data_IF_465762013562
#
_entry.id   IF_465762013562
#
_cell.length_a   1.000
_cell.length_b   1.000
_cell.length_c   1.000
_cell.angle_alpha   90.00
_cell.angle_beta   90.00
_cell.angle_gamma   90.00
#
_symmetry.space_group_name_H-M   'P 1'
#
loop_
_entity.id
_entity.type
_entity.pdbx_description
1 polymer ?
#
# COMPACT_ATOMS: atom_id res chain seq x y z
N UNK A 1 -3.07 -3.60 -12.89
CA UNK A 1 -3.27 -3.98 -14.19
C UNK A 1 -3.10 -2.87 -15.24
N UNK A 2 -2.48 -2.60 -15.94
CA UNK A 2 -2.58 -1.68 -17.22
C UNK A 2 -4.00 -1.90 -18.04
N UNK A 3 -4.24 -0.62 -18.70
CA UNK A 3 -5.59 -0.69 -18.97
C UNK A 3 -5.20 0.06 -20.36
N UNK A 4 -5.46 -0.80 -21.05
CA UNK A 4 -5.31 -0.26 -22.49
C UNK A 4 -6.52 0.35 -22.90
N UNK A 5 -6.27 1.61 -24.12
CA UNK A 5 -7.15 1.96 -25.04
C UNK A 5 -6.32 2.22 -26.14
N UNK A 6 -7.18 1.58 -27.17
CA UNK A 6 -6.37 1.93 -28.68
C UNK A 6 -4.55 1.34 -28.82
N UNK A 7 -4.67 0.19 -27.83
CA UNK A 7 -3.55 0.00 -27.91
C UNK A 7 -2.38 0.45 -26.93
N UNK A 8 -2.68 1.71 -26.18
CA UNK A 8 -2.12 1.74 -25.36
C UNK A 8 -2.30 2.47 -23.63
N UNK A 9 -1.01 2.31 -23.14
CA UNK A 9 -1.43 2.45 -21.51
C UNK A 9 -1.93 4.15 -21.35
N UNK A 10 -3.31 3.98 -20.53
CA UNK A 10 -3.75 5.29 -19.90
C UNK A 10 -4.04 5.26 -18.67
N UNK A 11 -4.37 4.19 -17.66
CA UNK A 11 -4.67 3.76 -16.55
C UNK A 11 -3.84 2.25 -15.97
N UNK A 12 -4.44 2.77 -14.77
CA UNK A 12 -3.95 1.25 -13.82
C UNK A 12 -4.71 1.26 -13.04
N UNK A 13 -5.26 -0.09 -13.12
CA UNK A 13 -6.52 -0.76 -12.02
C UNK A 13 -5.27 -1.04 -10.78
N UNK A 14 -5.78 -0.88 -9.55
CA UNK A 14 -5.01 -1.65 -8.53
C UNK A 14 -5.98 -2.31 -7.37
N UNK A 15 -5.52 -2.83 -6.85
CA UNK A 15 -6.25 -3.77 -5.28
C UNK A 15 -5.40 -3.77 -4.22
N UNK A 16 -5.53 -3.78 -3.57
CA UNK A 16 -4.53 -4.27 -2.36
C UNK A 16 -5.60 -4.90 -0.73
N UNK A 17 -4.71 -5.96 -0.80
CA UNK A 17 -5.61 -7.13 0.22
C UNK A 17 -4.71 -7.23 1.40
N UNK A 18 -5.00 -7.33 2.73
CA UNK A 18 -4.14 -8.17 3.27
C UNK A 18 -4.08 -9.80 2.90
N UNK A 19 -2.92 -10.54 2.95
CA UNK A 19 -3.33 -11.88 2.82
C UNK A 19 -2.42 -12.65 4.13
N UNK A 20 -3.43 -13.96 4.37
CA UNK A 20 -3.64 -13.96 5.85
C UNK A 20 -2.08 -14.83 5.81
N UNK A 21 -1.24 -15.33 4.81
CA UNK A 21 0.02 -15.75 5.01
C UNK A 21 0.82 -16.42 3.99
N UNK A 22 2.06 -15.50 4.12
CA UNK A 22 3.25 -15.84 2.86
C UNK A 22 4.50 -16.10 3.53
N UNK A 23 4.12 -17.35 4.37
CA UNK A 23 5.74 -18.45 4.29
C UNK A 23 6.21 -17.51 5.88
N UNK A 24 6.01 -17.27 6.37
CA UNK A 24 7.14 -17.14 7.56
C UNK A 24 7.63 -17.76 8.30
N UNK A 25 8.21 -17.71 9.90
CA UNK A 25 8.89 -18.76 10.43
C UNK A 25 7.60 -18.90 11.28
N UNK A 26 6.43 -18.54 11.16
CA UNK A 26 4.99 -18.66 12.35
C UNK A 26 4.12 -18.12 10.78
N UNK A 27 2.49 -19.47 11.38
CA UNK A 27 1.59 -18.87 10.33
C UNK A 27 0.62 -17.31 11.19
N UNK A 28 0.27 -16.67 10.23
CA UNK A 28 -0.66 -15.29 10.22
C UNK A 28 0.35 -14.62 9.48
N UNK A 29 1.83 -14.95 8.82
CA UNK A 29 2.63 -13.38 8.10
C UNK A 29 3.08 -12.93 9.10
N UNK A 30 2.87 -12.66 10.32
CA UNK A 30 3.54 -11.88 11.96
C UNK A 30 4.40 -12.90 12.70
N UNK A 31 5.24 -12.63 12.53
CA UNK A 31 6.30 -13.44 13.50
C UNK A 31 6.66 -12.23 14.34
N UNK A 32 6.42 -12.28 15.80
CA UNK A 32 7.14 -11.60 17.19
C UNK A 32 8.16 -12.04 17.39
N UNK A 33 8.65 -13.13 16.97
CA UNK A 33 10.13 -13.12 17.25
C UNK A 33 10.87 -13.19 16.15
N UNK A 34 11.03 -12.40 14.73
CA UNK A 34 11.85 -12.49 14.08
C UNK A 34 12.75 -10.90 14.36
N UNK A 35 14.06 -11.41 13.80
CA UNK A 35 14.53 -10.75 14.32
C UNK A 35 15.98 -10.28 13.13
N UNK A 36 15.25 -10.64 11.96
CA UNK A 36 15.90 -10.60 10.25
C UNK A 36 14.62 -10.48 9.78
N UNK A 37 15.39 -9.80 8.60
CA UNK A 37 13.86 -10.18 7.47
C UNK A 37 13.28 -11.24 6.61
N UNK A 38 14.35 -12.04 6.45
CA UNK A 38 14.49 -13.81 6.28
C UNK A 38 13.65 -14.92 7.09
N UNK A 39 13.35 -14.01 8.74
CA UNK A 39 12.48 -15.11 9.62
C UNK A 39 10.77 -14.12 9.34
N UNK A 40 10.63 -13.04 8.66
CA UNK A 40 9.25 -12.79 8.27
C UNK A 40 8.98 -13.51 6.81
N UNK A 41 7.89 -13.08 6.55
CA UNK A 41 7.26 -13.45 5.01
C UNK A 41 8.14 -13.37 3.60
N UNK A 42 7.39 -14.17 2.92
CA UNK A 42 8.06 -14.37 1.77
C UNK A 42 8.36 -13.16 0.82
N UNK A 43 9.43 -13.11 0.50
CA UNK A 43 9.55 -11.16 -0.53
C UNK A 43 9.77 -11.36 -1.86
N UNK A 44 7.83 -11.16 -2.27
CA UNK A 44 8.24 -10.64 -3.66
C UNK A 44 8.00 -9.28 -4.36
N UNK A 45 9.51 -9.35 -5.04
CA UNK A 45 9.40 -8.19 -6.38
C UNK A 45 8.41 -7.82 -6.75
N UNK A 46 7.98 -6.40 -7.57
CA UNK A 46 7.66 -6.91 -8.99
C UNK A 46 7.35 -7.23 -9.95
N UNK A 47 6.57 -8.28 -10.04
CA UNK A 47 6.61 -9.59 -10.91
C UNK A 47 5.33 -9.57 -11.64
N UNK A 48 5.28 -10.37 -13.01
CA UNK A 48 4.57 -10.69 -13.59
C UNK A 48 3.72 -11.55 -13.35
N UNK A 49 2.24 -12.01 -12.78
CA UNK A 49 1.87 -12.92 -12.64
C UNK A 49 0.56 -13.27 -13.85
N UNK A 50 0.48 -12.30 -14.52
CA UNK A 50 0.05 -12.48 -15.99
C UNK A 50 0.80 -12.19 -17.37
N UNK A 51 1.50 -13.11 -18.16
CA UNK A 51 1.46 -12.23 -19.51
C UNK A 51 0.82 -12.79 -20.51
N UNK A 52 0.44 -11.31 -21.07
CA UNK A 52 -0.36 -11.38 -22.31
C UNK A 52 -1.83 -12.08 -21.84
N UNK A 53 -2.11 -11.96 -21.08
CA UNK A 53 -3.44 -13.07 -20.50
C UNK A 53 -3.54 -14.64 -20.37
N UNK A 54 -1.94 -14.77 -20.42
CA UNK A 54 -1.76 -16.30 -20.08
C UNK A 54 -1.01 -16.04 -18.21
N UNK A 55 -1.84 -17.28 -17.16
CA UNK A 55 -1.12 -17.01 -16.16
C UNK A 55 0.10 -17.86 -15.95
N UNK A 56 1.13 -16.87 -15.03
CA UNK A 56 2.87 -17.35 -14.89
C UNK A 56 2.37 -18.67 -14.39
N UNK A 57 2.62 -19.42 -14.59
CA UNK A 57 2.30 -21.06 -13.65
C UNK A 57 3.15 -20.99 -12.84
N UNK A 58 4.79 -20.56 -13.25
CA UNK A 58 5.92 -20.56 -12.69
C UNK A 58 5.55 -19.86 -11.06
N UNK A 59 5.19 -18.42 -11.37
CA UNK A 59 5.17 -17.67 -10.29
C UNK A 59 3.77 -18.03 -9.29
N UNK A 60 2.68 -18.65 -9.57
CA UNK A 60 1.72 -18.97 -9.28
C UNK A 60 1.45 -20.15 -8.05
N UNK A 61 2.50 -20.84 -8.62
CA UNK A 61 2.92 -21.93 -7.62
C UNK A 61 3.61 -21.44 -7.09
N UNK A 62 5.40 -20.96 -7.22
CA UNK A 62 5.63 -20.18 -6.25
C UNK A 62 5.30 -19.90 -4.90
N UNK A 63 4.60 -18.54 -5.42
CA UNK A 63 3.30 -18.62 -4.45
C UNK A 63 2.63 -19.29 -3.61
N UNK A 64 1.83 -20.35 -4.01
CA UNK A 64 1.22 -21.44 -3.72
C UNK A 64 1.97 -22.08 -2.70
N UNK A 65 3.50 -22.47 -3.19
CA UNK A 65 4.36 -23.47 -2.41
C UNK A 65 4.69 -22.46 -0.71
N UNK A 66 4.76 -21.35 -0.90
CA UNK A 66 5.10 -20.44 0.18
C UNK A 66 3.88 -19.97 0.90
N UNK A 67 2.63 -20.75 0.84
CA UNK A 67 1.88 -20.59 2.03
C UNK A 67 1.32 -21.53 2.95
N UNK A 68 0.57 -21.45 3.75
CA UNK A 68 -0.18 -22.51 4.48
C UNK A 68 -1.42 -22.54 4.66
N UNK A 69 -1.99 -21.35 3.68
CA UNK A 69 -3.34 -21.34 3.51
C UNK A 69 -4.16 -21.08 2.40
N UNK A 70 -3.42 -22.16 1.26
CA UNK A 70 -3.76 -21.75 -0.24
C UNK A 70 -4.73 -21.36 -0.21
N UNK A 71 -6.01 -21.79 -0.03
CA UNK A 71 -7.36 -21.98 -0.51
C UNK A 71 -7.54 -19.99 -0.43
N UNK A 72 -7.20 -19.72 1.13
CA UNK A 72 -7.26 -17.96 0.98
C UNK A 72 -6.73 -16.87 0.93
N UNK A 73 -5.29 -17.82 0.45
CA UNK A 73 -4.38 -16.96 -0.38
C UNK A 73 -4.28 -16.32 -1.94
N UNK A 74 -4.82 -17.59 -2.35
CA UNK A 74 -4.91 -18.14 -3.56
C UNK A 74 -6.16 -17.24 -4.29
N UNK A 75 -7.28 -17.48 -3.16
CA UNK A 75 -8.35 -16.62 -3.32
C UNK A 75 -8.35 -15.10 -3.73
N UNK A 76 -7.60 -14.46 -2.26
CA UNK A 76 -7.84 -13.16 -2.52
C UNK A 76 -6.57 -13.03 -3.46
N UNK A 77 -6.01 -13.44 -4.05
CA UNK A 77 -4.90 -13.13 -5.13
C UNK A 77 -6.05 -12.81 -6.37
N UNK A 78 -6.63 -14.21 -6.73
CA UNK A 78 -7.80 -13.86 -7.45
C UNK A 78 -8.75 -12.72 -7.01
N UNK A 79 -9.39 -12.83 -6.29
CA UNK A 79 -10.42 -11.58 -5.83
C UNK A 79 -9.94 -10.30 -6.46
N UNK A 80 -8.24 -10.03 -6.29
CA UNK A 80 -7.42 -8.74 -6.27
C UNK A 80 -7.59 -8.68 -7.82
N UNK A 81 -7.39 -9.84 -8.25
CA UNK A 81 -7.16 -9.79 -9.71
C UNK A 81 -8.63 -9.40 -10.37
N UNK A 82 -9.88 -10.13 -10.28
CA UNK A 82 -10.87 -9.86 -10.77
C UNK A 82 -11.56 -8.73 -10.47
N UNK A 83 -11.11 -7.66 -9.21
CA UNK A 83 -11.34 -6.14 -8.87
C UNK A 83 -10.97 -5.42 -10.40
N UNK A 84 -9.39 -5.60 -10.48
CA UNK A 84 -8.77 -4.74 -11.15
C UNK A 84 -9.43 -4.95 -12.79
N UNK A 85 -9.42 -6.56 -13.06
CA UNK A 85 -10.56 -6.59 -14.48
C UNK A 85 -11.20 -5.57 -14.59
N UNK A 86 -11.87 -5.96 -13.81
CA UNK A 86 -13.46 -5.44 -13.67
C UNK A 86 -13.91 -4.01 -13.86
N UNK A 87 -12.78 -3.43 -12.68
CA UNK A 87 -12.25 -1.82 -12.99
C UNK A 87 -11.99 -1.73 -14.15
N UNK A 88 -10.80 -2.14 -14.66
CA UNK A 88 -9.74 -2.40 -16.36
C UNK A 88 -11.04 -1.99 -17.17
N UNK A 89 -11.56 -3.02 -17.05
CA UNK A 89 -12.73 -2.75 -18.40
C UNK A 89 -13.61 -2.22 -18.66
N UNK A 90 -14.50 -1.40 -17.28
CA UNK A 90 -15.17 -0.52 -17.08
C UNK A 90 -14.40 1.15 -17.30
N UNK A 91 -13.50 1.07 -16.96
CA UNK A 91 -12.59 2.67 -17.24
C UNK A 91 -12.00 2.44 -18.85
N UNK A 92 -11.74 1.33 -19.65
CA UNK A 92 -11.86 1.62 -20.65
C UNK A 92 -13.02 1.62 -21.45
N UNK A 93 -14.11 0.94 -21.24
CA UNK A 93 -15.45 1.47 -21.80
C UNK A 93 -15.74 3.00 -21.59
N UNK A 94 -15.58 3.59 -20.55
CA UNK A 94 -15.73 5.11 -20.46
C UNK A 94 -14.73 6.13 -21.09
N UNK A 95 -13.58 5.48 -21.10
CA UNK A 95 -12.27 6.02 -22.05
C UNK A 95 -12.82 5.76 -23.46
N UNK A 96 -13.18 4.95 -24.15
CA UNK A 96 -13.48 4.55 -25.26
C UNK A 96 -14.99 5.44 -25.61
N UNK A 97 -16.03 5.90 -24.76
CA UNK A 97 -17.19 6.38 -24.65
C UNK A 97 -16.66 7.99 -24.76
N UNK A 98 -16.27 8.46 -23.88
CA UNK A 98 -16.09 9.67 -23.47
C UNK A 98 -14.75 10.65 -24.04
N UNK A 99 -14.08 9.68 -23.87
CA UNK A 99 -12.36 10.28 -24.88
C UNK A 99 -11.33 10.18 -23.45
N UNK A 100 -10.00 9.52 -24.09
CA UNK A 100 -9.34 9.39 -22.88
C UNK A 100 -8.65 11.06 -22.35
N UNK A 101 -9.11 11.89 -22.59
CA UNK A 101 -8.66 13.01 -22.80
C UNK A 101 -9.30 13.60 -21.83
N UNK A 102 -10.35 14.07 -22.33
CA UNK A 102 -11.36 14.10 -21.00
C UNK A 102 -11.39 13.54 -19.78
N UNK A 103 -11.41 12.39 -19.79
CA UNK A 103 -11.25 11.29 -18.70
C UNK A 103 -9.74 11.95 -17.86
N UNK A 104 -8.73 12.14 -18.45
CA UNK A 104 -7.77 12.47 -17.51
C UNK A 104 -7.95 14.24 -17.13
N UNK A 105 -8.73 14.90 -17.96
CA UNK A 105 -8.94 16.15 -17.12
C UNK A 105 -9.79 16.16 -16.14
N UNK A 106 -11.38 14.85 -16.29
CA UNK A 106 -12.02 14.91 -14.78
C UNK A 106 -11.02 14.65 -13.98
N UNK A 107 -9.81 13.55 -13.71
CA UNK A 107 -8.99 13.28 -12.82
C UNK A 107 -8.31 13.98 -12.47
N UNK A 108 -7.93 15.07 -13.30
CA UNK A 108 -6.55 16.45 -12.79
C UNK A 108 -7.83 17.20 -12.01
N UNK A 109 -9.14 17.76 -12.33
CA UNK A 109 -9.99 18.29 -11.58
C UNK A 109 -10.18 17.43 -10.25
N UNK A 110 -10.68 16.44 -9.73
CA UNK A 110 -10.82 15.30 -9.11
C UNK A 110 -9.44 15.52 -8.25
N UNK A 111 -8.39 15.42 -8.40
CA UNK A 111 -7.33 15.84 -7.73
C UNK A 111 -6.92 17.17 -7.46
N UNK A 112 -6.94 17.88 -8.11
CA UNK A 112 -7.32 19.82 -7.62
C UNK A 112 -8.14 20.21 -6.48
N UNK A 113 -9.79 19.31 -6.93
CA UNK A 113 -10.72 19.74 -5.81
C UNK A 113 -10.24 19.25 -4.53
N UNK A 114 -9.47 17.99 -4.43
CA UNK A 114 -9.50 17.43 -3.39
C UNK A 114 -7.98 18.30 -2.50
N UNK A 115 -7.53 18.62 -3.25
CA UNK A 115 -6.12 19.29 -2.71
C UNK A 115 -6.65 20.94 -1.73
N UNK A 116 -7.33 21.48 -2.92
CA UNK A 116 -8.29 22.89 -2.70
C UNK A 116 -9.22 22.35 -1.26
N UNK A 117 -9.83 21.18 -1.03
CA UNK A 117 -10.41 21.24 -0.06
C UNK A 117 -9.88 21.08 1.08
N UNK A 118 -8.63 20.12 0.99
CA UNK A 118 -7.71 19.85 2.45
C UNK A 118 -7.01 20.97 2.47
N UNK A 119 -6.91 22.19 1.80
CA UNK A 119 -6.02 23.71 1.97
C UNK A 119 -7.09 23.93 2.90
N UNK A 120 -8.16 24.39 2.26
CA UNK A 120 -9.41 25.14 3.16
C UNK A 120 -9.82 24.58 4.38
N UNK A 121 -9.00 22.95 4.46
CA UNK A 121 -9.27 22.58 5.94
C UNK A 121 -8.56 23.35 7.16
N UNK A 122 -7.10 23.35 6.05
CA UNK A 122 -5.43 23.09 6.58
C UNK A 122 -5.95 24.92 7.00
N UNK A 123 -6.47 25.68 6.19
CA UNK A 123 -6.35 26.75 6.87
C UNK A 123 -6.93 27.50 8.23
N UNK A 124 -7.70 26.43 8.58
CA UNK A 124 -8.51 26.84 9.79
C UNK A 124 -7.58 26.22 10.93
N UNK A 125 -6.85 25.74 10.83
CA UNK A 125 -5.98 25.20 11.80
C UNK A 125 -4.67 26.30 12.03
N UNK A 126 -4.58 27.38 13.31
CA UNK A 126 -3.73 28.23 13.75
C UNK A 126 -2.12 27.95 12.81
N UNK A 127 -1.02 28.65 12.45
CA UNK A 127 0.05 28.52 11.78
C UNK A 127 1.04 28.10 13.03
N UNK A 128 1.68 27.60 13.49
CA UNK A 128 2.97 27.05 14.56
C UNK A 128 3.11 25.59 14.12
N UNK A 129 3.48 25.29 15.00
CA UNK A 129 4.50 23.98 15.23
C UNK A 129 3.98 22.86 16.60
N UNK A 130 3.08 21.81 16.02
CA UNK A 130 2.53 21.45 17.06
C UNK A 130 3.31 20.33 17.15
N UNK A 131 3.42 19.71 18.89
CA UNK A 131 4.84 18.40 18.83
C UNK A 131 4.05 17.52 19.72
N UNK A 132 3.77 16.27 19.49
CA UNK A 132 3.54 14.94 20.21
C UNK A 132 4.80 14.28 20.30
N UNK A 133 4.88 13.15 21.28
CA UNK A 133 5.55 11.88 21.85
C UNK A 133 4.77 11.10 22.18
N UNK A 134 4.48 9.69 21.85
CA UNK A 134 4.18 8.53 22.20
C UNK A 134 5.39 7.55 22.85
N UNK A 135 5.49 6.93 23.73
CA UNK A 135 6.40 5.69 23.89
C UNK A 135 5.37 4.74 24.04
N UNK A 136 5.61 3.91 23.37
CA UNK A 136 5.80 2.42 23.20
C UNK A 136 6.46 1.46 24.10
N UNK A 137 5.98 0.76 24.88
CA UNK A 137 6.71 -0.42 25.39
C UNK A 137 6.73 -1.94 24.03
N UNK A 138 7.85 -1.63 23.84
CA UNK A 138 7.74 -3.55 23.18
C UNK A 138 8.73 -4.15 23.98
N UNK A 139 7.86 -5.24 24.41
CA UNK A 139 8.60 -7.06 25.48
C UNK A 139 7.95 -7.95 24.63
N UNK A 140 9.33 -8.10 24.37
CA UNK A 140 9.11 -9.90 23.55
C UNK A 140 9.08 -10.97 24.78
N UNK A 141 8.86 -10.54 25.84
CA UNK A 141 9.29 -11.94 26.80
C UNK A 141 10.14 -12.10 27.21
N UNK A 142 11.32 -11.46 27.08
CA UNK A 142 12.82 -11.67 27.31
C UNK A 142 13.29 -10.32 27.81
N UNK A 143 13.13 -9.33 27.34
CA UNK A 143 13.57 -7.68 27.10
C UNK A 143 12.69 -6.70 26.91
N UNK A 144 12.23 -5.89 27.88
CA UNK A 144 11.30 -4.44 27.59
C UNK A 144 12.13 -3.34 27.39
N UNK A 145 12.10 -2.38 26.16
CA UNK A 145 12.47 -1.70 25.49
C UNK A 145 11.60 -0.33 25.02
N UNK A 146 11.83 0.51 25.61
CA UNK A 146 10.88 1.57 25.58
C UNK A 146 11.32 2.29 24.28
N UNK A 147 10.28 2.70 23.12
CA UNK A 147 10.68 3.45 21.51
C UNK A 147 9.99 4.68 21.76
N UNK A 148 10.87 5.60 21.69
CA UNK A 148 9.58 6.98 21.62
C UNK A 148 9.37 7.48 19.98
N UNK A 149 8.10 7.22 19.51
CA UNK A 149 8.13 8.23 18.57
C UNK A 149 7.97 9.61 18.48
N UNK A 150 8.21 10.39 17.82
CA UNK A 150 8.45 11.75 18.12
C UNK A 150 7.50 12.54 17.12
N UNK A 151 6.82 13.44 17.14
CA UNK A 151 6.25 13.94 16.22
C UNK A 151 6.49 15.80 15.96
N UNK A 152 6.92 16.14 15.29
CA UNK A 152 6.46 17.76 14.80
C UNK A 152 5.70 17.86 13.83
N UNK A 153 4.47 18.25 13.58
CA UNK A 153 3.84 18.53 12.69
C UNK A 153 4.00 20.54 12.68
N UNK A 154 4.89 21.25 11.52
CA UNK A 154 4.59 22.42 11.21
C UNK A 154 3.94 23.14 10.33
N UNK A 155 2.81 23.83 10.58
CA UNK A 155 1.72 24.32 9.77
C UNK A 155 2.24 25.46 9.48
N UNK A 156 2.49 26.45 8.17
CA UNK A 156 2.30 27.76 7.96
C UNK A 156 2.71 27.87 6.40
N UNK A 157 2.34 28.99 5.97
CA UNK A 157 2.42 29.07 4.38
C UNK A 157 1.73 28.41 2.93
N UNK A 158 0.47 27.70 4.06
CA UNK A 158 -0.06 26.90 3.29
C UNK A 158 0.16 25.38 2.96
N UNK A 159 1.21 25.05 3.84
CA UNK A 159 1.89 23.79 3.92
C UNK A 159 1.81 22.87 5.79
N UNK A 160 1.96 21.81 5.55
CA UNK A 160 2.42 21.21 6.56
C UNK A 160 3.80 20.55 6.17
N UNK A 161 4.33 20.46 7.32
CA UNK A 161 6.00 19.58 7.38
C UNK A 161 5.75 18.61 8.12
N UNK A 162 6.29 17.49 8.28
CA UNK A 162 5.89 16.50 9.48
C UNK A 162 7.30 15.86 9.61
N UNK A 163 7.73 16.29 10.79
CA UNK A 163 9.25 15.63 11.43
C UNK A 163 9.42 14.78 12.56
N UNK A 164 10.00 13.68 12.37
CA UNK A 164 9.76 12.44 12.99
C UNK A 164 11.77 12.23 13.68
N UNK A 165 12.30 13.53 13.73
CA UNK A 165 13.62 13.62 14.02
C UNK A 165 13.49 13.79 15.61
N UNK A 166 14.59 12.76 16.08
CA UNK A 166 14.10 12.38 17.14
C UNK A 166 13.32 11.45 18.13
N UNK A 167 12.97 11.08 17.28
CA UNK A 167 12.60 9.22 17.64
C UNK A 167 13.48 8.07 18.23
N UNK A 168 13.44 7.61 18.61
CA UNK A 168 13.98 6.16 18.75
C UNK A 168 14.75 5.75 17.56
N UNK A 169 15.97 4.72 17.33
CA UNK A 169 16.30 4.26 16.68
C UNK A 169 15.56 2.96 15.97
N UNK A 170 15.82 2.12 14.67
CA UNK A 170 14.92 1.08 14.85
C UNK A 170 15.44 -0.24 15.64
N UNK A 171 14.77 -0.96 16.25
CA UNK A 171 15.00 -2.01 17.08
C UNK A 171 15.33 -3.24 16.46
N UNK A 172 15.78 -3.93 17.14
CA UNK A 172 16.37 -5.26 16.89
C UNK A 172 15.63 -6.50 16.88
N UNK A 173 14.28 -6.02 17.10
CA UNK A 173 13.17 -7.34 17.31
C UNK A 173 11.42 -6.40 16.38
N UNK A 174 10.55 -7.16 15.91
CA UNK A 174 9.98 -6.98 15.78
C UNK A 174 8.42 -6.27 16.46
#
# INVERSE_FOLDING_TARGET
MPVFVDGEIHFWGAAKGHLADLGSAVMGGYNPQATDIWQENFRIPPLRLYDRGTLRSDVWNLLNANTRLPHFVLGDIQASIGACRTGGLRLEALATEQGVGTLKDHLDFLLDATERRMRSELAQIPDGTYRSEVVYRCDDGSESIDVTAKLAITKGGGHISVDYAGSSPQTPYY
#
